data_IF_768604930101
#
_entry.id   IF_768604930101
#
_cell.length_a   1.000
_cell.length_b   1.000
_cell.length_c   1.000
_cell.angle_alpha   90.00
_cell.angle_beta   90.00
_cell.angle_gamma   90.00
#
_symmetry.space_group_name_H-M   'P 1'
#
loop_
_entity.id
_entity.type
_entity.pdbx_description
1 polymer ?
#
# COMPACT_ATOMS: atom_id res chain seq x y z
N UNK A 1 -6.34 -10.07 0.81
CA UNK A 1 -5.50 -10.27 1.54
C UNK A 1 -5.60 -11.33 1.89
N UNK A 2 -6.70 -11.82 1.87
CA UNK A 2 -6.88 -13.53 2.15
C UNK A 2 -7.45 -13.88 3.90
N UNK A 3 -7.70 -12.64 4.20
CA UNK A 3 -8.34 -12.26 5.56
C UNK A 3 -9.62 -12.41 5.78
N UNK A 4 -10.55 -12.59 7.04
CA UNK A 4 -12.08 -12.32 7.12
C UNK A 4 -12.07 -10.57 7.21
N UNK A 5 -13.14 -10.25 7.95
CA UNK A 5 -13.54 -9.00 8.25
C UNK A 5 -13.31 -8.72 9.33
N UNK A 6 -13.69 -10.00 9.92
CA UNK A 6 -13.42 -9.65 11.95
C UNK A 6 -11.49 -8.72 11.98
N UNK A 7 -11.03 -9.72 11.40
CA UNK A 7 -9.45 -9.52 10.87
C UNK A 7 -9.12 -8.26 11.10
N UNK A 8 -9.74 -7.54 9.69
CA UNK A 8 -9.38 -6.77 9.02
C UNK A 8 -9.81 -5.07 9.57
N UNK A 9 -11.11 -5.20 10.17
CA UNK A 9 -11.39 -4.45 11.40
C UNK A 9 -11.05 -4.21 12.54
N UNK A 10 -9.97 -5.24 12.78
CA UNK A 10 -9.19 -4.91 14.53
C UNK A 10 -7.82 -4.59 14.40
N UNK A 11 -8.32 -3.23 15.04
CA UNK A 11 -7.25 -2.24 15.01
C UNK A 11 -6.03 -2.62 15.81
N UNK A 12 -5.71 -3.78 16.39
CA UNK A 12 -4.63 -4.09 17.07
C UNK A 12 -3.98 -4.92 16.15
N UNK A 13 -4.25 -5.01 14.67
CA UNK A 13 -3.50 -5.84 13.86
C UNK A 13 -3.41 -4.92 12.35
N UNK A 14 -4.45 -3.93 12.38
CA UNK A 14 -4.61 -3.55 11.00
C UNK A 14 -4.95 -1.97 10.89
N UNK A 15 -4.09 -1.30 10.45
CA UNK A 15 -3.72 0.34 10.43
C UNK A 15 -4.30 0.54 8.90
N UNK A 16 -5.43 1.61 8.97
CA UNK A 16 -5.72 1.84 7.20
C UNK A 16 -5.47 3.65 7.22
N UNK A 17 -4.36 4.04 6.56
CA UNK A 17 -3.72 5.18 6.67
C UNK A 17 -3.96 5.85 5.21
N UNK A 18 -5.12 6.52 5.16
CA UNK A 18 -4.44 7.68 3.75
C UNK A 18 -3.72 8.27 3.64
N UNK A 19 -3.56 8.67 2.34
CA UNK A 19 -2.59 9.80 1.60
C UNK A 19 -2.91 10.99 1.54
N UNK A 20 -4.67 11.32 2.28
CA UNK A 20 -4.93 12.50 2.48
C UNK A 20 -6.05 12.53 3.76
N UNK A 21 -5.90 13.06 4.67
CA UNK A 21 -6.77 13.04 5.86
C UNK A 21 -8.23 13.98 5.59
N UNK A 22 -9.00 14.51 4.14
CA UNK A 22 -9.44 15.30 4.48
C UNK A 22 -10.05 14.83 2.66
N UNK A 23 -11.43 15.06 2.69
CA UNK A 23 -12.09 14.60 1.22
C UNK A 23 -11.38 15.71 0.21
N UNK A 24 -11.05 15.92 -0.51
CA UNK A 24 -10.17 17.06 -1.82
C UNK A 24 -11.23 17.69 -2.82
N UNK A 25 -12.55 16.96 -2.53
CA UNK A 25 -13.60 17.53 -3.50
C UNK A 25 -13.58 16.50 -4.78
N UNK A 26 -14.41 17.08 -5.90
CA UNK A 26 -14.61 16.07 -6.92
C UNK A 26 -14.13 17.48 -7.67
N UNK A 27 -13.62 16.38 -9.45
CA UNK A 27 -13.22 17.11 -10.55
C UNK A 27 -14.49 17.20 -11.42
N UNK A 28 -14.09 17.69 -12.23
CA UNK A 28 -15.75 18.08 -13.46
C UNK A 28 -16.28 16.94 -13.82
N UNK A 29 -15.83 15.59 -13.79
CA UNK A 29 -16.02 14.42 -14.38
C UNK A 29 -17.31 13.53 -13.02
N UNK A 30 -17.19 14.32 -11.72
CA UNK A 30 -17.19 13.78 -10.41
C UNK A 30 -16.23 12.28 -9.80
N UNK A 31 -14.95 12.18 -10.41
CA UNK A 31 -13.85 12.12 -9.67
C UNK A 31 -13.10 12.34 -8.89
N UNK A 32 -12.96 12.01 -7.49
CA UNK A 32 -12.04 12.42 -6.39
C UNK A 32 -10.90 13.55 -6.86
N UNK A 33 -10.77 14.51 -6.87
CA UNK A 33 -9.53 15.29 -7.01
C UNK A 33 -8.22 14.74 -5.86
N UNK A 34 -6.87 14.79 -6.69
CA UNK A 34 -5.95 14.04 -6.02
C UNK A 34 -5.57 14.48 -4.23
N UNK A 35 -5.07 13.47 -3.54
CA UNK A 35 -5.09 13.58 -2.44
C UNK A 35 -4.13 14.87 -2.08
N UNK A 36 -4.57 16.07 -0.69
CA UNK A 36 -4.34 17.38 -0.17
C UNK A 36 -2.85 17.06 -0.03
N UNK A 37 -1.80 17.77 -0.82
CA UNK A 37 -0.78 17.76 -0.35
C UNK A 37 0.39 18.00 1.03
N UNK A 38 -0.59 18.70 1.81
CA UNK A 38 -0.34 19.75 2.87
C UNK A 38 -0.58 18.37 4.04
N UNK A 39 -1.59 17.70 3.93
CA UNK A 39 -1.95 16.79 4.66
C UNK A 39 -0.66 15.55 5.22
N UNK A 40 0.16 14.91 3.77
CA UNK A 40 0.91 14.18 4.01
C UNK A 40 2.16 15.20 4.69
N UNK A 41 2.76 15.74 4.28
CA UNK A 41 3.34 17.21 5.04
C UNK A 41 3.49 17.15 6.27
N UNK A 42 2.10 17.70 6.71
CA UNK A 42 2.36 17.77 7.95
C UNK A 42 2.00 16.68 9.07
N UNK A 43 2.05 15.05 8.49
CA UNK A 43 1.36 14.80 9.58
C UNK A 43 1.73 12.70 9.51
N UNK A 44 2.13 12.56 7.94
CA UNK A 44 2.56 11.00 7.49
C UNK A 44 3.80 10.56 8.39
N UNK A 45 4.11 11.53 8.67
CA UNK A 45 5.97 11.11 9.23
C UNK A 45 5.70 11.03 10.34
N UNK A 46 5.08 11.86 11.43
CA UNK A 46 5.03 12.07 12.79
C UNK A 46 3.90 10.49 13.29
N UNK A 47 3.13 10.29 11.63
CA UNK A 47 1.78 9.34 12.12
C UNK A 47 2.86 7.77 12.08
N UNK A 48 3.69 7.94 11.18
CA UNK A 48 4.33 6.39 11.02
C UNK A 48 5.72 5.99 12.35
N UNK A 49 6.36 7.47 12.41
CA UNK A 49 6.93 7.43 13.67
C UNK A 49 6.39 7.06 15.14
N UNK A 50 4.95 7.34 15.39
CA UNK A 50 4.25 7.24 16.61
C UNK A 50 3.54 5.69 16.34
N UNK A 51 4.18 4.33 15.07
CA UNK A 51 3.57 3.31 14.81
C UNK A 51 4.53 2.30 14.68
N UNK A 52 5.59 2.62 15.44
CA UNK A 52 6.94 1.72 15.68
C UNK A 52 6.99 0.15 15.38
N UNK A 53 5.60 -0.46 15.77
CA UNK A 53 4.91 -1.98 15.39
C UNK A 53 4.51 -2.27 14.12
N UNK A 54 4.61 -1.60 13.40
CA UNK A 54 4.33 -1.56 11.81
C UNK A 54 5.35 -2.91 11.25
N UNK A 55 4.95 -3.38 10.84
CA UNK A 55 5.90 -4.96 10.22
C UNK A 55 5.91 -4.42 8.43
N UNK A 56 4.73 -4.39 8.13
CA UNK A 56 4.32 -4.30 7.04
C UNK A 56 3.30 -3.17 6.11
N UNK A 57 4.02 -2.55 5.15
CA UNK A 57 2.90 -1.13 4.74
C UNK A 57 2.56 -1.72 3.30
N UNK A 58 1.41 -2.17 2.99
CA UNK A 58 0.77 -2.64 1.95
C UNK A 58 0.55 -0.88 1.31
N UNK A 59 1.32 -1.13 0.28
CA UNK A 59 1.36 0.91 -0.62
C UNK A 59 0.31 1.01 -1.71
N UNK A 60 -0.56 1.25 -1.66
CA UNK A 60 -1.76 1.08 -2.73
C UNK A 60 -1.63 2.33 -3.90
N UNK A 61 -1.75 2.04 -4.54
CA UNK A 61 -1.59 3.36 -5.83
C UNK A 61 -0.26 4.68 -6.02
N UNK A 62 -0.53 5.20 -6.88
CA UNK A 62 0.87 5.96 -7.14
C UNK A 62 0.72 6.94 -6.07
N UNK A 63 0.01 7.77 -4.84
CA UNK A 63 0.20 8.62 -4.15
C UNK A 63 1.66 7.82 -3.06
N UNK A 64 0.04 6.78 -2.82
CA UNK A 64 1.43 5.92 -1.20
C UNK A 64 2.72 5.80 -2.04
N UNK A 65 2.63 5.19 -3.35
CA UNK A 65 3.82 4.70 -3.68
C UNK A 65 5.20 5.51 -4.01
N UNK A 66 4.57 7.07 -4.29
CA UNK A 66 5.60 7.86 -4.42
C UNK A 66 5.97 8.03 -2.88
N UNK A 67 5.04 8.23 -1.83
CA UNK A 67 5.16 8.21 -0.90
C UNK A 67 6.46 7.87 0.34
N UNK A 68 5.99 6.25 0.03
CA UNK A 68 7.17 5.20 0.67
C UNK A 68 8.03 4.95 0.06
N UNK A 69 8.03 5.02 -1.18
CA UNK A 69 9.28 4.44 -2.06
C UNK A 69 10.28 5.19 -2.66
N UNK A 70 9.90 6.51 -2.71
CA UNK A 70 10.67 8.23 -2.93
C UNK A 70 11.55 7.42 -4.18
N UNK A 71 12.85 7.78 -4.11
CA UNK A 71 13.51 7.63 -4.84
C UNK A 71 13.67 6.23 -5.28
N UNK A 72 13.51 5.32 -4.69
CA UNK A 72 13.11 3.93 -5.46
C UNK A 72 11.85 3.26 -6.18
N UNK A 73 10.84 4.63 -6.61
CA UNK A 73 9.80 3.95 -7.12
C UNK A 73 10.42 4.42 -8.56
N UNK A 74 9.77 3.12 -9.30
CA UNK A 74 10.07 3.33 -10.82
C UNK A 74 9.31 4.31 -11.25
N UNK A 75 9.77 3.87 -12.65
CA UNK A 75 9.01 4.85 -13.72
C UNK A 75 7.67 4.68 -13.88
N UNK A 76 6.96 3.57 -13.76
CA UNK A 76 5.51 3.42 -13.95
C UNK A 76 5.09 2.47 -12.86
N UNK A 77 3.85 2.20 -12.69
CA UNK A 77 3.07 1.75 -12.21
C UNK A 77 3.15 -0.04 -12.23
N UNK A 78 3.25 -0.58 -13.55
CA UNK A 78 3.85 -1.94 -13.42
C UNK A 78 5.47 -2.32 -13.15
N UNK A 79 6.39 -1.04 -13.56
CA UNK A 79 7.68 -1.28 -13.01
C UNK A 79 7.90 -1.53 -11.69
N UNK A 80 7.20 -0.25 -10.94
CA UNK A 80 6.79 -0.63 -9.72
C UNK A 80 6.71 -2.02 -8.82
N UNK A 81 5.46 -1.97 -9.45
CA UNK A 81 4.76 -3.83 -8.97
C UNK A 81 5.26 -4.56 -9.39
N UNK A 82 6.29 -4.81 -10.40
CA UNK A 82 7.21 -5.75 -10.83
C UNK A 82 7.89 -5.97 -10.00
N UNK A 83 8.73 -5.01 -9.96
CA UNK A 83 10.05 -4.91 -8.62
C UNK A 83 9.72 -5.12 -7.34
N UNK A 84 7.96 -5.60 -6.89
CA UNK A 84 7.88 -5.95 -5.72
C UNK A 84 9.47 -6.41 -4.53
N UNK A 85 9.47 -7.40 -5.21
CA UNK A 85 10.93 -8.43 -4.18
C UNK A 85 11.72 -7.06 -4.03
N UNK A 86 12.23 -6.45 -4.68
CA UNK A 86 13.29 -5.42 -4.15
C UNK A 86 12.71 -4.79 -3.38
N UNK A 87 11.28 -4.11 -2.92
CA UNK A 87 10.97 -3.00 -2.11
C UNK A 87 10.46 -4.21 -1.06
N UNK A 88 10.19 -5.63 -1.17
CA UNK A 88 9.48 -6.12 -0.22
C UNK A 88 11.41 -6.62 0.93
N UNK A 89 12.08 -7.01 0.46
CA UNK A 89 13.76 -7.59 1.03
C UNK A 89 14.25 -6.53 1.47
N UNK A 90 13.82 -5.30 1.32
CA UNK A 90 14.31 -4.14 1.92
C UNK A 90 14.42 -4.03 3.27
N UNK A 91 14.06 -4.81 4.36
CA UNK A 91 13.74 -5.22 5.77
C UNK A 91 15.31 -4.76 6.48
N UNK A 92 15.73 -3.72 5.76
CA UNK A 92 17.40 -2.99 6.50
C UNK A 92 16.77 -1.91 7.37
N UNK A 93 17.54 -2.13 8.92
CA UNK A 93 17.47 -0.91 10.12
C UNK A 93 16.34 -0.86 10.54
N UNK A 94 15.56 -1.75 10.90
CA UNK A 94 13.98 -1.79 12.00
C UNK A 94 12.98 -0.94 11.11
N UNK A 95 13.45 -0.81 9.95
CA UNK A 95 12.10 -0.21 9.01
C UNK A 95 11.29 -1.43 8.33
N UNK A 96 9.83 -1.29 8.16
CA UNK A 96 8.79 -2.42 7.94
C UNK A 96 9.27 -2.90 5.95
N UNK A 97 8.87 -4.17 6.13
CA UNK A 97 8.36 -4.45 4.70
C UNK A 97 7.45 -3.37 3.62
N UNK A 98 8.03 -3.68 2.45
CA UNK A 98 7.23 -2.38 1.74
C UNK A 98 6.10 -3.45 0.62
N UNK A 99 4.96 -3.72 0.44
CA UNK A 99 4.94 -4.03 -0.91
C UNK A 99 3.82 -3.23 -2.02
N UNK A 100 4.26 -2.83 -2.92
CA UNK A 100 3.59 -1.98 -3.83
C UNK A 100 2.35 -2.51 -4.45
N UNK A 101 1.44 -1.99 -4.62
CA UNK A 101 -0.12 -2.89 -5.00
C UNK A 101 -0.46 -1.68 -5.91
N UNK A 102 -1.39 -2.38 -6.82
CA UNK A 102 -2.56 -1.17 -7.91
C UNK A 102 -3.50 -0.97 -6.70
N UNK A 103 -3.74 0.17 -7.59
CA UNK A 103 -5.17 0.50 -6.70
C UNK A 103 -6.65 -0.49 -7.18
N UNK A 104 -7.31 -0.99 -6.19
CA UNK A 104 -8.33 -2.14 -6.04
C UNK A 104 -9.14 -1.88 -6.92
N UNK A 105 -9.40 -0.27 -7.72
CA UNK A 105 -10.40 -0.12 -8.66
C UNK A 105 -10.58 -1.26 -10.14
N UNK A 106 -12.23 -1.45 -10.80
CA UNK A 106 -11.92 -2.08 -11.81
C UNK A 106 -11.35 -1.26 -12.77
N UNK A 107 -10.90 -0.18 -13.07
CA UNK A 107 -9.62 0.76 -13.47
C UNK A 107 -8.76 -0.19 -14.02
N UNK A 108 -8.28 -0.93 -12.89
CA UNK A 108 -6.95 -2.17 -12.81
C UNK A 108 -7.34 -3.26 -13.77
N UNK A 109 -8.62 -3.82 -13.73
CA UNK A 109 -8.85 -5.14 -14.35
C UNK A 109 -8.17 -5.23 -15.69
N UNK A 110 -7.96 -4.56 -16.70
CA UNK A 110 -7.06 -4.67 -17.93
C UNK A 110 -5.64 -4.33 -17.82
N UNK A 111 -4.70 -4.24 -16.22
CA UNK A 111 -3.82 -4.20 -16.00
C UNK A 111 -3.49 -5.28 -15.08
N UNK A 112 -4.40 -6.25 -14.61
CA UNK A 112 -4.62 -7.39 -14.06
C UNK A 112 -4.57 -8.88 -14.98
N UNK A 113 -5.58 -8.46 -15.89
CA UNK A 113 -5.00 -9.70 -17.60
C UNK A 113 -3.93 -9.36 -17.82
N UNK A 114 -3.58 -8.29 -18.19
CA UNK A 114 -2.24 -8.06 -18.70
C UNK A 114 -0.40 -8.10 -17.61
N UNK A 115 -0.98 -8.33 -16.42
CA UNK A 115 -0.14 -8.96 -15.63
C UNK A 115 -0.31 -9.91 -14.52
N UNK A 116 -0.36 -11.26 -15.37
CA UNK A 116 -1.18 -12.38 -14.79
C UNK A 116 0.10 -13.08 -13.20
N UNK A 117 1.08 -12.49 -13.46
CA UNK A 117 1.79 -12.71 -12.22
C UNK A 117 1.76 -12.14 -11.25
N UNK A 118 1.04 -11.06 -11.35
CA UNK A 118 0.27 -10.05 -9.79
C UNK A 118 0.09 -11.03 -9.27
N UNK A 119 -1.06 -12.08 -9.64
CA UNK A 119 -1.87 -12.90 -8.76
C UNK A 119 -1.24 -14.65 -8.43
N UNK A 120 -0.11 -14.79 -9.51
CA UNK A 120 0.85 -16.11 -9.55
C UNK A 120 1.62 -15.82 -8.16
N UNK A 121 2.72 -14.69 -8.56
CA UNK A 121 3.25 -14.39 -8.04
C UNK A 121 3.63 -13.08 -6.55
N UNK A 122 3.03 -12.38 -6.73
CA UNK A 122 3.24 -11.36 -5.84
C UNK A 122 1.79 -12.01 -4.51
N UNK A 123 0.36 -11.90 -4.70
CA UNK A 123 -0.48 -12.33 -4.25
C UNK A 123 -0.19 -13.02 -3.31
N UNK A 124 -0.13 -14.50 -3.60
CA UNK A 124 0.71 -15.26 -2.53
C UNK A 124 1.47 -15.03 -1.55
N UNK A 125 2.85 -14.80 -1.73
CA UNK A 125 3.33 -14.13 -1.00
C UNK A 125 2.69 -12.79 -0.02
N UNK A 126 1.74 -11.54 -0.57
CA UNK A 126 1.11 -10.93 0.20
C UNK A 126 0.17 -11.28 1.25
N UNK A 127 -0.46 -12.50 0.80
CA UNK A 127 -1.41 -13.90 2.02
C UNK A 127 -0.82 -14.16 3.08
N UNK A 128 0.16 -15.04 3.01
CA UNK A 128 1.10 -15.50 3.69
C UNK A 128 1.84 -14.23 4.74
N UNK A 129 2.03 -13.57 3.93
CA UNK A 129 3.01 -11.90 5.20
C UNK A 129 2.06 -11.28 5.92
N UNK A 130 1.01 -11.65 5.29
CA UNK A 130 -0.70 -10.77 6.44
C UNK A 130 -0.64 -11.70 7.28
N UNK A 131 -1.31 -13.01 6.50
CA UNK A 131 -1.47 -14.65 7.64
C UNK A 131 -0.43 -14.44 8.81
N UNK A 132 0.89 -14.45 8.64
CA UNK A 132 1.83 -14.13 9.53
C UNK A 132 1.84 -13.32 10.85
N UNK A 133 1.47 -12.04 10.40
CA UNK A 133 1.40 -11.47 11.20
C UNK A 133 -0.05 -10.96 11.90
N UNK A 134 -1.19 -11.22 11.26
CA UNK A 134 -2.47 -11.64 11.60
C UNK A 134 -3.09 -12.97 12.56
N UNK A 135 -2.06 -14.22 12.63
CA UNK A 135 -2.52 -14.87 13.54
C UNK A 135 -2.57 -14.70 15.12
N UNK A 136 -3.33 -14.75 15.53
CA UNK A 136 -3.46 -14.62 17.10
C UNK A 136 -2.37 -15.80 17.50
N UNK A 137 -2.16 -15.67 18.78
CA UNK A 137 -1.13 -16.80 19.52
C UNK A 137 -2.04 -18.02 19.65
#
# INVERSE_FOLDING_TARGET
MGIDEEVFYDAGKLAIVPMGFCFPGLDTKGGDLPPRTECRKAWHDLLFAAMPQIELVLVIGQYAQAYHLGPSRQKSLTETVSNWRQHFDKREGGKPAVLPLPHPSWRNNAWLRKNPWFETDLLPVLRDEVRRLTRTP
#
